data_IF_689571845068
#
_entry.id   IF_689571845068
#
_cell.length_a   1.000
_cell.length_b   1.000
_cell.length_c   1.000
_cell.angle_alpha   90.00
_cell.angle_beta   90.00
_cell.angle_gamma   90.00
#
_symmetry.space_group_name_H-M   'P 1'
#
loop_
_entity.id
_entity.type
_entity.pdbx_description
1 polymer ?
#
# COMPACT_ATOMS: atom_id res chain seq x y z
N UNK A 1 -53.30 40.58 3.20
CA UNK A 1 -52.92 39.54 1.58
C UNK A 1 -51.03 40.04 1.42
N UNK A 2 -50.22 40.14 2.08
CA UNK A 2 -49.17 40.64 1.31
C UNK A 2 -47.72 39.66 2.30
N UNK A 3 -47.28 38.84 1.84
CA UNK A 3 -46.06 38.21 2.65
C UNK A 3 -44.82 38.53 2.42
N UNK A 4 -44.23 39.49 3.27
CA UNK A 4 -43.21 40.14 3.46
C UNK A 4 -41.53 39.01 3.57
N UNK A 5 -41.32 38.45 1.71
CA UNK A 5 -40.14 37.31 1.80
C UNK A 5 -39.10 38.22 2.07
N UNK A 6 -38.50 37.70 3.48
CA UNK A 6 -37.47 37.81 3.78
C UNK A 6 -36.27 37.34 3.18
N UNK A 7 -35.40 38.26 2.57
CA UNK A 7 -34.61 37.56 1.15
C UNK A 7 -32.96 37.90 2.17
N UNK A 8 -33.31 36.32 2.95
CA UNK A 8 -31.72 36.15 3.50
C UNK A 8 -30.58 36.01 2.28
N UNK A 9 -29.99 37.24 2.28
CA UNK A 9 -28.76 37.05 1.52
C UNK A 9 -27.91 35.94 2.03
N UNK A 10 -27.44 35.06 1.32
CA UNK A 10 -26.27 33.75 1.70
C UNK A 10 -24.54 34.81 2.26
N UNK A 11 -24.50 34.71 3.13
CA UNK A 11 -23.18 35.05 3.33
C UNK A 11 -22.22 34.38 3.16
N UNK A 12 -21.01 35.48 2.11
CA UNK A 12 -20.13 34.45 1.82
C UNK A 12 -19.37 33.34 2.34
N UNK A 13 -19.51 32.25 2.22
CA UNK A 13 -18.78 31.22 3.57
C UNK A 13 -17.02 31.90 3.46
N UNK A 14 -16.83 32.35 4.32
CA UNK A 14 -15.29 32.67 4.84
C UNK A 14 -14.42 31.73 4.18
N UNK A 15 -12.94 32.07 3.50
CA UNK A 15 -12.50 31.10 2.63
C UNK A 15 -11.60 30.68 4.03
N UNK A 16 -11.71 29.38 4.05
CA UNK A 16 -10.85 28.46 5.23
C UNK A 16 -9.98 28.73 5.34
N UNK A 17 -9.33 29.30 6.42
CA UNK A 17 -7.67 29.45 7.43
C UNK A 17 -6.77 28.43 6.30
N UNK A 18 -6.23 28.95 5.92
CA UNK A 18 -4.82 28.55 5.57
C UNK A 18 -4.56 26.68 5.65
N UNK A 19 -4.41 26.97 7.01
CA UNK A 19 -4.36 25.54 8.14
C UNK A 19 -5.37 24.27 7.77
N UNK A 20 -6.79 24.96 7.82
CA UNK A 20 -7.74 24.17 7.12
C UNK A 20 -7.93 23.57 5.60
N UNK A 21 -6.95 24.15 4.94
CA UNK A 21 -6.93 24.09 3.38
C UNK A 21 -5.24 22.81 3.55
N UNK A 22 -4.30 22.88 4.32
CA UNK A 22 -3.46 22.14 4.68
C UNK A 22 -4.01 20.98 5.30
N UNK A 23 -4.50 21.10 6.22
CA UNK A 23 -5.12 19.98 6.93
C UNK A 23 -5.78 18.90 5.97
N UNK A 24 -7.05 19.57 4.73
CA UNK A 24 -7.71 18.66 4.03
C UNK A 24 -6.99 18.19 3.52
N UNK A 25 -5.74 19.21 2.29
CA UNK A 25 -4.65 18.83 1.78
C UNK A 25 -3.59 17.26 2.08
N UNK A 26 -3.70 17.20 3.60
CA UNK A 26 -2.67 16.19 3.95
C UNK A 26 -4.22 14.59 4.03
N UNK A 27 -4.61 15.02 4.50
CA UNK A 27 -5.92 14.27 4.25
C UNK A 27 -6.91 13.52 3.07
N UNK A 28 -6.30 14.40 1.88
CA UNK A 28 -6.67 13.93 0.82
C UNK A 28 -5.73 13.65 0.07
N UNK A 29 -4.31 13.85 0.21
CA UNK A 29 -3.29 12.86 0.01
C UNK A 29 -3.05 11.56 0.83
N UNK A 30 -3.47 11.23 1.97
CA UNK A 30 -3.73 9.94 2.70
C UNK A 30 -4.26 9.00 1.98
N UNK A 31 -5.91 9.71 1.66
CA UNK A 31 -6.44 8.65 0.74
C UNK A 31 -6.15 8.23 -0.45
N UNK A 32 -6.01 8.66 -1.40
CA UNK A 32 -5.28 8.59 -2.32
C UNK A 32 -3.70 7.63 -2.61
N UNK A 33 -3.26 7.62 -1.50
CA UNK A 33 -2.17 6.90 -1.04
C UNK A 33 -2.96 5.48 -0.72
N UNK A 34 -4.18 5.36 0.10
CA UNK A 34 -4.87 4.15 0.63
C UNK A 34 -5.95 3.55 -0.64
N UNK A 35 -5.82 3.84 -1.36
CA UNK A 35 -6.44 4.03 -2.93
C UNK A 35 -5.45 2.72 -3.80
N UNK A 36 -4.20 3.70 -3.52
CA UNK A 36 -2.58 3.04 -4.57
C UNK A 36 -2.29 1.69 -3.82
N UNK A 37 -2.50 1.83 -2.53
CA UNK A 37 -2.03 0.52 -1.33
C UNK A 37 -3.23 -0.97 -1.89
N UNK A 38 -4.14 -0.19 -2.01
CA UNK A 38 -5.41 -1.61 -2.75
C UNK A 38 -4.66 -2.25 -4.32
N UNK A 39 -3.91 -1.07 -5.36
CA UNK A 39 -3.73 -1.75 -6.18
C UNK A 39 -2.54 -2.68 -6.66
N UNK A 40 -1.21 -2.13 -5.70
CA UNK A 40 -0.50 -2.45 -5.92
C UNK A 40 -0.42 -4.31 -5.70
N UNK A 41 -0.88 -4.78 -4.79
CA UNK A 41 -0.84 -5.88 -4.49
C UNK A 41 -1.20 -6.77 -5.68
N UNK A 42 -2.60 -5.74 -6.03
CA UNK A 42 -3.17 -7.22 -7.38
C UNK A 42 -2.16 -6.90 -8.52
N UNK A 43 -1.59 -6.08 -8.88
CA UNK A 43 -0.82 -5.77 -9.84
C UNK A 43 0.31 -6.69 -10.16
N UNK A 44 1.21 -7.02 -8.82
CA UNK A 44 2.18 -7.20 -8.25
C UNK A 44 1.74 -8.63 -8.40
N UNK A 45 1.43 -9.41 -8.12
CA UNK A 45 0.66 -10.99 -8.07
C UNK A 45 0.36 -11.76 -9.17
N UNK A 46 -0.37 -10.07 -10.00
CA UNK A 46 -0.97 -11.13 -11.59
C UNK A 46 0.44 -10.67 -12.50
N UNK A 47 1.75 -10.02 -12.28
CA UNK A 47 2.83 -9.67 -12.89
C UNK A 47 3.58 -11.27 -12.51
N UNK A 48 3.66 -11.62 -10.87
CA UNK A 48 4.13 -12.80 -10.73
C UNK A 48 3.61 -13.96 -11.36
N UNK A 49 2.39 -14.15 -11.71
CA UNK A 49 1.69 -15.26 -11.95
C UNK A 49 1.79 -15.32 -13.31
N UNK A 50 1.98 -14.32 -14.30
CA UNK A 50 2.04 -14.37 -15.80
C UNK A 50 3.77 -15.01 -15.86
N UNK A 51 4.40 -14.16 -14.85
CA UNK A 51 5.84 -14.36 -15.26
C UNK A 51 6.22 -16.20 -14.83
N UNK A 52 5.92 -16.62 -13.67
CA UNK A 52 5.39 -18.31 -12.82
C UNK A 52 5.08 -18.57 -14.52
N UNK A 53 3.97 -18.52 -15.12
CA UNK A 53 3.25 -19.20 -16.02
C UNK A 53 4.62 -19.48 -16.75
N UNK A 54 5.25 -18.44 -17.51
CA UNK A 54 6.38 -18.59 -18.04
C UNK A 54 7.68 -19.47 -17.81
N UNK A 55 8.16 -19.68 -16.61
CA UNK A 55 9.01 -19.89 -15.79
C UNK A 55 8.81 -21.50 -15.75
N UNK A 56 7.56 -21.75 -15.46
CA UNK A 56 7.25 -23.42 -15.19
C UNK A 56 6.85 -24.11 -16.67
N UNK A 57 6.01 -23.26 -17.75
CA UNK A 57 5.56 -24.01 -18.47
C UNK A 57 6.35 -24.60 -19.73
N UNK A 58 6.34 -25.84 -19.71
CA UNK A 58 6.26 -26.89 -20.30
C UNK A 58 7.81 -26.22 -21.91
N UNK A 59 6.67 -25.45 -22.54
CA UNK A 59 6.99 -25.23 -24.23
C UNK A 59 8.23 -23.79 -23.64
N UNK A 60 8.28 -23.72 -22.83
CA UNK A 60 9.10 -22.26 -22.70
C UNK A 60 10.48 -22.60 -22.84
N UNK A 61 11.19 -21.65 -23.74
CA UNK A 61 12.30 -22.11 -24.23
C UNK A 61 13.81 -21.78 -22.53
N UNK A 62 14.39 -21.98 -22.55
CA UNK A 62 15.30 -22.04 -21.39
C UNK A 62 15.56 -20.85 -20.75
N UNK A 63 15.83 -19.81 -22.14
CA UNK A 63 16.46 -18.37 -22.03
C UNK A 63 15.02 -17.74 -21.52
N UNK A 64 14.08 -17.77 -21.89
CA UNK A 64 12.73 -17.52 -21.56
C UNK A 64 12.60 -17.23 -20.28
N UNK A 65 12.11 -18.76 -19.96
CA UNK A 65 12.55 -19.21 -18.15
C UNK A 65 13.36 -18.00 -17.31
N UNK A 66 14.54 -18.41 -17.66
CA UNK A 66 15.71 -17.48 -16.91
C UNK A 66 15.20 -15.91 -17.05
N UNK A 67 14.84 -15.39 -18.21
CA UNK A 67 14.27 -14.12 -18.34
C UNK A 67 13.27 -13.82 -16.99
N UNK A 68 12.25 -14.27 -17.20
CA UNK A 68 10.85 -14.79 -16.58
C UNK A 68 11.24 -14.85 -14.65
N UNK A 69 12.20 -15.93 -14.31
CA UNK A 69 12.32 -15.47 -13.56
C UNK A 69 13.34 -14.77 -12.58
N UNK A 70 14.35 -13.69 -13.66
CA UNK A 70 15.13 -12.69 -12.89
C UNK A 70 14.05 -11.54 -13.21
N UNK A 71 12.87 -11.55 -13.80
CA UNK A 71 12.06 -10.01 -13.92
C UNK A 71 11.42 -10.53 -12.62
N UNK A 72 10.70 -11.81 -12.19
CA UNK A 72 9.92 -11.93 -11.16
C UNK A 72 11.11 -11.64 -9.86
N UNK A 73 11.90 -12.15 -9.73
CA UNK A 73 12.87 -11.43 -8.53
C UNK A 73 12.78 -9.87 -8.21
N UNK A 74 13.00 -9.07 -9.95
CA UNK A 74 13.08 -7.52 -9.75
C UNK A 74 11.98 -7.34 -9.33
N UNK A 75 10.24 -7.72 -9.41
CA UNK A 75 8.93 -7.55 -9.41
C UNK A 75 8.94 -7.41 -7.53
N UNK A 76 9.37 -8.64 -7.36
CA UNK A 76 9.28 -8.70 -6.14
C UNK A 76 9.81 -7.65 -4.61
N UNK A 77 11.31 -7.90 -5.43
CA UNK A 77 12.31 -6.74 -4.99
C UNK A 77 11.54 -5.29 -4.93
N UNK A 78 10.89 -4.64 -5.94
CA UNK A 78 10.47 -3.63 -6.27
C UNK A 78 9.05 -3.55 -4.94
N UNK A 79 8.04 -4.12 -5.43
CA UNK A 79 6.76 -4.04 -4.56
C UNK A 79 7.19 -4.62 -2.86
N UNK A 80 8.27 -5.07 -2.81
CA UNK A 80 8.60 -4.81 -1.69
C UNK A 80 9.08 -3.33 -0.70
N UNK A 81 10.02 -3.07 -2.03
CA UNK A 81 10.24 -1.35 -1.60
C UNK A 81 9.40 -0.54 -1.28
N UNK A 82 8.30 -0.74 -2.86
CA UNK A 82 6.93 0.07 -2.35
C UNK A 82 6.13 0.04 -1.62
N UNK A 83 6.09 -0.96 -1.05
CA UNK A 83 4.93 -1.20 0.27
C UNK A 83 5.61 -0.54 1.41
N UNK A 84 7.32 -0.62 1.83
CA UNK A 84 7.78 -0.19 2.63
C UNK A 84 7.77 1.34 2.56
N UNK A 85 7.91 2.03 1.28
CA UNK A 85 7.97 3.29 1.11
C UNK A 85 6.48 3.65 1.72
N UNK A 86 5.59 3.16 1.08
CA UNK A 86 3.87 3.53 1.57
C UNK A 86 3.85 3.67 3.40
N UNK A 87 4.55 2.36 3.85
CA UNK A 87 4.37 2.36 5.14
C UNK A 87 5.07 3.14 6.17
N UNK A 88 6.51 3.76 5.44
CA UNK A 88 7.30 5.17 6.07
C UNK A 88 6.25 6.24 5.44
N UNK A 89 5.26 6.44 4.81
CA UNK A 89 4.58 7.78 4.42
C UNK A 89 3.60 7.91 5.54
N UNK A 90 2.86 6.69 5.34
CA UNK A 90 1.76 6.33 6.66
C UNK A 90 2.09 6.87 7.80
N UNK A 91 3.54 6.18 8.23
CA UNK A 91 4.31 6.42 9.76
C UNK A 91 4.64 8.31 9.73
N UNK A 92 5.28 9.21 8.72
CA UNK A 92 5.27 10.11 8.81
C UNK A 92 4.39 11.11 8.89
N UNK A 93 3.05 10.70 7.90
CA UNK A 93 1.81 11.75 7.77
C UNK A 93 0.99 11.63 9.57
N UNK A 94 1.23 10.84 10.19
CA UNK A 94 0.40 9.88 11.02
C UNK A 94 1.15 11.12 12.44
N UNK A 95 2.46 10.87 12.77
CA UNK A 95 3.29 11.54 13.32
C UNK A 95 2.88 13.47 12.90
N UNK A 96 3.30 13.98 12.28
CA UNK A 96 2.75 15.30 11.29
C UNK A 96 1.54 15.83 12.16
N UNK A 97 0.56 14.99 11.91
CA UNK A 97 -1.08 15.19 12.65
C UNK A 97 -1.19 15.31 13.66
N UNK A 98 -0.45 14.52 14.35
CA UNK A 98 -0.42 14.42 15.77
C UNK A 98 0.39 15.71 16.69
N UNK A 99 1.25 15.97 15.87
CA UNK A 99 2.21 17.39 16.29
C UNK A 99 1.38 18.57 16.19
N UNK A 100 0.82 18.40 14.45
CA UNK A 100 -0.40 19.84 14.51
C UNK A 100 -1.28 19.51 15.24
N UNK A 101 -2.04 18.20 15.53
CA UNK A 101 -3.57 18.91 16.34
C UNK A 101 -3.08 18.87 18.02
N UNK A 102 -1.83 18.24 18.69
CA UNK A 102 -1.31 18.72 19.43
C UNK A 102 -1.19 20.05 20.10
N UNK A 103 -0.23 20.93 18.94
CA UNK A 103 0.03 22.51 18.88
C UNK A 103 -1.43 23.49 18.90
N UNK A 104 -2.62 23.06 17.75
CA UNK A 104 -3.44 23.85 17.52
C UNK A 104 -4.35 23.57 18.57
N UNK A 105 -5.35 22.41 18.78
CA UNK A 105 -5.60 22.22 19.43
C UNK A 105 -5.86 21.42 21.49
N UNK A 106 -4.40 21.19 21.65
CA UNK A 106 -4.12 20.36 23.02
C UNK A 106 -4.45 19.30 23.30
N UNK A 107 -5.12 18.67 21.91
CA UNK A 107 -5.28 17.55 21.94
C UNK A 107 -5.39 16.31 20.84
N UNK A 108 -4.34 15.50 20.82
CA UNK A 108 -4.41 14.48 19.20
C UNK A 108 -5.66 13.59 18.98
N UNK A 109 -6.32 13.37 18.16
CA UNK A 109 -7.22 12.40 17.57
C UNK A 109 -6.73 11.57 16.29
N UNK A 110 -5.81 12.18 15.88
CA UNK A 110 -4.63 10.56 14.85
C UNK A 110 -3.61 11.01 15.52
N UNK A 111 -2.88 9.75 14.29
CA UNK A 111 -1.59 9.15 14.75
C UNK A 111 -1.28 8.27 15.79
N UNK A 112 -0.73 7.93 16.62
CA UNK A 112 -0.48 7.27 17.94
C UNK A 112 -1.68 6.75 18.49
N UNK A 113 -1.85 7.85 19.21
CA UNK A 113 -3.26 7.65 20.33
C UNK A 113 -4.49 6.56 19.33
N UNK A 114 -4.79 7.10 17.75
CA UNK A 114 -5.68 6.46 17.11
C UNK A 114 -5.42 5.30 16.59
N UNK A 115 -3.86 5.54 16.47
CA UNK A 115 -3.07 3.78 15.75
C UNK A 115 -3.49 2.57 17.44
N UNK A 116 -3.08 2.99 18.66
CA UNK A 116 -3.04 2.85 20.00
C UNK A 116 -4.89 2.27 20.89
N UNK A 117 -5.34 2.86 20.09
CA UNK A 117 -7.28 2.84 20.27
C UNK A 117 -7.63 1.11 18.95
N UNK A 118 -6.97 1.82 17.59
CA UNK A 118 -7.46 0.40 16.73
C UNK A 118 -6.68 -0.77 17.04
N UNK A 119 -5.65 -0.55 17.77
CA UNK A 119 -5.08 -2.38 18.25
C UNK A 119 -5.45 -2.84 19.46
N UNK A 120 -6.15 -1.71 20.00
CA UNK A 120 -7.03 -2.51 21.32
C UNK A 120 -7.99 -2.88 21.16
N UNK A 121 -8.67 -2.47 19.73
CA UNK A 121 -9.69 -3.26 19.24
C UNK A 121 -9.53 -4.38 19.05
N UNK A 122 -10.66 -5.60 19.63
CA UNK A 122 -10.24 -7.11 19.30
C UNK A 122 -10.76 -7.16 17.90
N UNK A 123 -10.46 -7.15 16.56
CA UNK A 123 -10.05 -8.00 15.68
C UNK A 123 -11.57 -9.32 15.11
N UNK A 124 -12.24 -8.71 14.52
CA UNK A 124 -12.81 -10.08 13.92
C UNK A 124 -12.91 -11.19 14.33
N UNK A 125 -11.25 -11.84 14.11
CA UNK A 125 -11.13 -13.15 13.97
C UNK A 125 -9.77 -13.17 13.88
N UNK A 126 -9.18 -14.87 13.68
CA UNK A 126 -7.64 -15.64 13.55
C UNK A 126 -6.87 -14.62 12.73
N UNK A 127 -7.26 -14.33 11.65
CA UNK A 127 -6.60 -13.09 10.50
C UNK A 127 -6.03 -12.28 10.68
N UNK A 128 -7.02 -11.41 11.83
CA UNK A 128 -6.23 -9.89 12.61
C UNK A 128 -5.15 -10.12 13.40
N UNK A 129 -4.70 -10.95 14.08
CA UNK A 129 -3.61 -10.87 15.15
C UNK A 129 -2.74 -11.03 14.00
N UNK A 130 -2.51 -10.87 13.13
CA UNK A 130 -1.21 -10.78 12.38
C UNK A 130 -1.10 -9.17 11.58
N UNK A 131 -0.20 -8.74 11.34
CA UNK A 131 0.27 -7.30 11.20
C UNK A 131 0.38 -7.57 9.59
N UNK A 132 -0.69 -6.33 9.06
CA UNK A 132 -1.01 -6.96 7.52
C UNK A 132 0.23 -6.54 6.99
N UNK A 133 1.08 -5.44 7.01
CA UNK A 133 2.36 -5.37 6.45
C UNK A 133 3.41 -6.39 6.24
N UNK A 134 3.44 -7.23 7.91
CA UNK A 134 4.25 -8.39 7.85
C UNK A 134 3.83 -9.65 6.64
N UNK A 135 2.81 -9.72 7.08
CA UNK A 135 1.83 -10.99 6.27
C UNK A 135 2.28 -10.87 4.42
N UNK A 136 2.16 -9.48 3.88
CA UNK A 136 2.29 -8.84 2.78
C UNK A 136 3.56 -9.00 2.52
N UNK A 137 4.74 -8.54 3.43
CA UNK A 137 5.98 -8.93 2.74
C UNK A 137 6.39 -9.89 2.64
N UNK A 138 5.84 -10.83 3.82
CA UNK A 138 6.41 -12.63 3.59
C UNK A 138 5.45 -13.28 2.61
N UNK A 139 4.46 -12.89 2.29
CA UNK A 139 4.05 -13.29 0.89
C UNK A 139 4.51 -12.83 -0.08
N UNK A 140 5.16 -11.88 -0.48
CA UNK A 140 6.04 -11.19 -1.41
C UNK A 140 7.31 -11.89 -1.37
N UNK A 141 7.45 -12.11 -0.03
CA UNK A 141 9.24 -13.26 -0.46
C UNK A 141 9.34 -14.38 -0.69
N UNK A 142 7.91 -14.59 -0.61
CA UNK A 142 7.80 -16.41 -1.02
C UNK A 142 7.53 -16.26 -2.43
N UNK A 143 7.40 -15.13 -3.18
CA UNK A 143 7.10 -15.54 -4.47
C UNK A 143 9.44 -15.30 -5.02
N UNK A 144 9.73 -14.36 -4.47
CA UNK A 144 10.91 -13.96 -5.12
C UNK A 144 11.66 -15.06 -4.57
N UNK A 145 11.39 -15.85 -3.63
CA UNK A 145 12.51 -17.17 -3.03
C UNK A 145 12.26 -18.34 -3.98
N UNK A 146 10.69 -19.10 -4.28
CA UNK A 146 10.53 -19.35 -5.86
C UNK A 146 11.05 -19.06 -6.75
N UNK A 147 10.69 -18.25 -7.26
CA UNK A 147 11.60 -17.65 -8.47
C UNK A 147 12.94 -17.80 -8.50
N UNK A 148 13.93 -17.57 -7.32
CA UNK A 148 14.76 -17.92 -7.52
C UNK A 148 15.54 -19.37 -7.67
N UNK A 149 14.55 -20.03 -6.79
CA UNK A 149 14.76 -21.83 -6.84
C UNK A 149 14.88 -22.00 -7.92
N UNK A 150 13.37 -21.40 -8.85
CA UNK A 150 13.32 -22.09 -10.33
C UNK A 150 14.37 -21.83 -11.37
N UNK A 151 15.12 -20.29 -10.86
CA UNK A 151 16.23 -19.68 -11.67
C UNK A 151 17.67 -20.87 -11.78
N UNK A 152 17.84 -20.92 -10.48
CA UNK A 152 19.07 -22.00 -10.06
C UNK A 152 18.79 -23.25 -10.55
N UNK A 153 17.22 -23.85 -10.32
CA UNK A 153 17.22 -25.01 -11.16
C UNK A 153 17.37 -25.20 -12.50
N UNK A 154 16.98 -23.98 -13.39
CA UNK A 154 17.02 -23.67 -14.75
C UNK A 154 18.37 -23.30 -15.27
N UNK A 155 19.23 -23.03 -14.21
CA UNK A 155 20.80 -23.27 -14.80
C UNK A 155 21.35 -24.59 -14.42
N UNK A 156 21.00 -25.02 -13.54
CA UNK A 156 21.90 -26.19 -13.20
C UNK A 156 21.00 -27.28 -13.80
N UNK A 157 19.80 -27.78 -14.32
CA UNK A 157 19.76 -28.79 -15.39
C UNK A 157 20.62 -28.52 -16.69
N UNK A 158 21.68 -27.76 -16.62
CA UNK A 158 22.02 -28.09 -18.43
C UNK A 158 21.63 -29.01 -19.40
N UNK A 159 21.23 -30.17 -18.39
CA UNK A 159 22.17 -31.69 -19.56
C UNK A 159 20.91 -32.40 -19.67
N UNK A 160 19.69 -31.67 -18.60
CA UNK A 160 18.23 -32.94 -19.04
C UNK A 160 17.17 -32.75 -20.23
N UNK A 161 17.23 -31.25 -20.52
CA UNK A 161 16.18 -30.93 -21.89
C UNK A 161 17.17 -30.08 -22.82
N UNK A 162 18.13 -31.65 -23.19
CA UNK A 162 17.71 -31.65 -25.09
C UNK A 162 17.02 -32.59 -25.79
#
# INVERSE_FOLDING_TARGET
MTAEESSSTPTPRAAPSDDVAMYAAVAARRQQWDNMLWQVPTLSLTAQAFLFTIALGHESSRTARVIACILSIVMTVLSMHLMSRHRQAEHTDAHWLEEYEKSKFGRSWHGRTWADVRNREPGSGYLTRFKGFEVWMSGLAVFGIAAFVVFVLTIAQTDVLQ
#
